data_IF_222331844726
#
_entry.id   IF_222331844726
#
_cell.length_a   1.000
_cell.length_b   1.000
_cell.length_c   1.000
_cell.angle_alpha   90.00
_cell.angle_beta   90.00
_cell.angle_gamma   90.00
#
_symmetry.space_group_name_H-M   'P 1'
#
loop_
_entity.id
_entity.type
_entity.pdbx_description
1 polymer ?
#
# COMPACT_ATOMS: atom_id res chain seq x y z
N UNK A 1 25.42 17.00 -15.94
CA UNK A 1 25.32 16.14 -15.75
C UNK A 1 23.55 15.54 -15.72
N UNK A 2 23.15 14.97 -16.58
CA UNK A 2 21.31 14.26 -16.40
C UNK A 2 20.86 14.59 -15.47
N UNK A 3 19.71 14.26 -15.07
CA UNK A 3 18.69 13.97 -14.01
C UNK A 3 18.80 12.84 -13.66
N UNK A 4 19.04 12.07 -12.09
CA UNK A 4 18.96 10.97 -11.58
C UNK A 4 17.74 10.49 -11.55
N UNK A 5 16.89 8.97 -12.07
CA UNK A 5 15.79 9.18 -11.35
C UNK A 5 15.18 8.01 -11.15
N UNK A 6 14.37 8.16 -9.69
CA UNK A 6 14.04 6.75 -9.19
C UNK A 6 12.89 6.93 -8.91
N UNK A 7 11.59 5.50 -9.03
CA UNK A 7 10.58 5.60 -9.11
C UNK A 7 10.48 4.16 -8.41
N UNK A 8 9.14 3.82 -7.34
CA UNK A 8 8.97 3.04 -6.80
C UNK A 8 7.31 2.55 -6.70
N UNK A 9 6.74 1.94 -6.38
CA UNK A 9 5.31 1.51 -6.27
C UNK A 9 4.58 1.85 -4.66
N UNK A 10 3.57 1.92 -5.21
CA UNK A 10 2.39 2.62 -3.71
C UNK A 10 2.18 0.58 -3.63
N UNK A 11 1.41 0.54 -2.39
CA UNK A 11 0.81 -1.08 -1.79
C UNK A 11 -0.53 -1.05 -1.53
N UNK A 12 -1.39 -2.29 -1.54
CA UNK A 12 -2.25 -2.48 -1.37
C UNK A 12 -2.06 -3.84 0.15
N UNK A 13 -3.16 -4.34 0.79
CA UNK A 13 -3.34 -5.31 1.57
C UNK A 13 -4.33 -5.87 1.00
N UNK A 14 -4.37 -7.03 0.01
CA UNK A 14 -4.96 -8.05 0.19
C UNK A 14 -5.54 -8.90 0.38
N UNK A 15 -4.79 -9.24 1.79
CA UNK A 15 -5.61 -9.93 3.31
C UNK A 15 -4.42 -9.78 4.02
N UNK A 16 -5.06 -10.44 5.21
CA UNK A 16 -4.42 -10.85 6.51
C UNK A 16 -4.25 -9.31 7.09
N UNK A 17 -4.71 -8.31 7.08
CA UNK A 17 -4.89 -6.91 8.26
C UNK A 17 -5.11 -7.44 9.42
N UNK A 18 -4.66 -6.61 10.36
CA UNK A 18 -4.79 -7.09 12.01
C UNK A 18 -4.22 -8.63 12.28
N UNK A 19 -4.52 -9.83 11.51
CA UNK A 19 -3.82 -11.14 11.80
C UNK A 19 -2.06 -10.83 11.63
N UNK A 20 -1.49 -10.12 11.30
CA UNK A 20 -0.15 -9.96 10.37
C UNK A 20 0.18 -9.51 11.63
N UNK A 21 -0.21 -8.80 13.03
CA UNK A 21 -0.08 -8.54 14.02
C UNK A 21 0.18 -9.26 15.36
N UNK A 22 0.12 -10.13 14.92
CA UNK A 22 -0.64 -11.45 15.33
C UNK A 22 -0.22 -12.66 15.36
N UNK A 23 1.00 -12.93 14.07
CA UNK A 23 1.88 -14.07 13.54
C UNK A 23 1.56 -14.68 12.48
N UNK A 24 0.36 -13.76 11.88
CA UNK A 24 -0.59 -14.36 10.79
C UNK A 24 0.48 -14.00 9.79
N UNK A 25 0.17 -14.43 8.59
CA UNK A 25 0.46 -13.74 7.24
C UNK A 25 -0.04 -12.62 6.41
N UNK A 26 0.25 -11.92 5.90
CA UNK A 26 -0.75 -11.47 5.45
C UNK A 26 -0.26 -11.40 3.82
N UNK A 27 -0.82 -11.19 2.79
CA UNK A 27 -0.84 -10.76 0.93
C UNK A 27 -0.92 -8.99 0.96
N UNK A 28 0.55 -8.80 0.82
CA UNK A 28 0.09 -7.42 0.10
C UNK A 28 0.91 -7.23 -1.31
N UNK A 29 0.57 -5.94 -2.19
CA UNK A 29 0.66 -5.88 -3.58
C UNK A 29 1.67 -4.73 -3.85
N UNK A 30 2.81 -4.54 -4.73
CA UNK A 30 2.57 -3.25 -5.33
C UNK A 30 1.51 -2.85 -6.23
N UNK A 31 1.30 -1.73 -6.23
CA UNK A 31 -0.01 -1.24 -7.13
C UNK A 31 0.52 -0.42 -8.93
N UNK A 32 0.02 -0.27 -9.99
CA UNK A 32 0.77 -0.01 -11.08
C UNK A 32 1.26 1.90 -10.65
N UNK A 33 0.20 2.77 -9.70
CA UNK A 33 0.54 3.78 -9.19
C UNK A 33 1.89 3.95 -8.35
N UNK A 34 2.71 4.77 -8.69
CA UNK A 34 4.16 5.46 -8.41
C UNK A 34 4.24 6.23 -7.72
N UNK A 35 5.53 6.70 -7.15
CA UNK A 35 6.06 7.85 -6.93
C UNK A 35 7.11 8.22 -7.28
N UNK A 36 7.70 9.09 -8.45
CA UNK A 36 8.66 9.83 -8.75
C UNK A 36 9.60 10.54 -8.13
N UNK A 37 10.76 10.04 -8.26
CA UNK A 37 11.62 11.04 -7.08
C UNK A 37 13.05 11.11 -8.68
N UNK A 38 13.23 12.63 -8.57
CA UNK A 38 14.03 13.13 -9.78
C UNK A 38 14.59 14.18 -8.78
N UNK A 39 16.58 13.39 -9.17
CA UNK A 39 17.56 14.06 -8.44
C UNK A 39 18.18 14.79 -9.20
N UNK A 40 18.90 16.46 -9.14
CA UNK A 40 19.38 17.17 -10.12
C UNK A 40 20.54 17.87 -9.12
N UNK A 41 21.88 18.08 -9.86
CA UNK A 41 23.29 18.83 -9.29
C UNK A 41 22.18 20.23 -9.31
N UNK A 42 22.68 20.29 -7.79
CA UNK A 42 22.21 22.21 -7.31
C UNK A 42 23.37 22.25 -5.88
N UNK A 43 24.09 23.93 -6.87
CA UNK A 43 24.81 24.68 -5.72
C UNK A 43 24.20 24.58 -4.62
N UNK A 44 25.11 24.26 -3.59
CA UNK A 44 24.70 24.43 -1.79
C UNK A 44 24.09 23.44 -1.55
N UNK A 45 22.93 24.12 -0.42
CA UNK A 45 22.36 22.98 0.47
C UNK A 45 21.29 22.35 -0.54
N UNK A 46 21.16 20.61 -0.04
CA UNK A 46 20.37 20.14 -0.76
C UNK A 46 18.98 20.62 -0.33
N UNK A 47 17.76 19.83 -1.50
CA UNK A 47 16.58 20.69 -0.32
C UNK A 47 15.25 19.84 -1.70
N UNK A 48 14.28 20.52 -1.50
CA UNK A 48 12.96 20.07 -1.92
C UNK A 48 13.11 21.29 -3.57
N UNK A 49 12.71 21.02 -4.72
CA UNK A 49 12.86 21.83 -5.53
C UNK A 49 10.92 22.05 -6.47
N UNK A 50 10.67 20.74 -6.27
CA UNK A 50 9.21 20.61 -6.73
C UNK A 50 8.16 19.44 -5.95
N UNK A 51 7.41 19.41 -5.54
CA UNK A 51 6.79 18.45 -4.59
C UNK A 51 5.43 18.25 -4.75
N UNK A 52 4.67 17.53 -5.44
CA UNK A 52 3.48 16.60 -5.26
C UNK A 52 3.11 16.70 -4.46
N UNK A 53 4.00 16.09 -3.36
CA UNK A 53 3.40 15.65 -1.77
C UNK A 53 3.60 17.52 -1.13
N UNK A 54 2.56 17.41 -0.38
CA UNK A 54 2.27 18.95 0.90
C UNK A 54 2.79 18.10 2.38
N UNK A 55 3.37 17.72 2.70
CA UNK A 55 3.98 17.61 4.20
C UNK A 55 4.94 18.51 4.73
N UNK A 56 5.41 18.71 5.26
CA UNK A 56 6.40 19.89 5.84
C UNK A 56 7.40 18.49 6.63
N UNK A 57 7.04 17.13 6.62
CA UNK A 57 7.80 16.46 7.32
C UNK A 57 7.98 15.79 6.24
N UNK A 58 7.97 15.79 5.23
CA UNK A 58 9.22 15.21 3.99
C UNK A 58 10.34 15.45 3.57
N UNK A 59 10.61 16.84 4.15
CA UNK A 59 12.15 17.06 4.04
C UNK A 59 12.91 16.69 5.19
N UNK A 60 12.82 16.54 5.94
CA UNK A 60 13.71 15.88 7.17
C UNK A 60 13.08 14.89 7.26
N UNK A 61 12.61 13.60 6.78
CA UNK A 61 12.31 12.68 6.40
C UNK A 61 13.13 12.52 5.49
N UNK A 62 13.56 13.16 4.45
CA UNK A 62 14.23 12.59 3.04
C UNK A 62 15.61 13.32 3.82
N UNK A 63 16.06 13.94 4.16
CA UNK A 63 17.18 14.20 5.13
C UNK A 63 17.96 13.38 5.46
N UNK A 64 17.35 12.41 6.30
CA UNK A 64 18.00 11.45 6.74
C UNK A 64 18.93 10.21 5.81
N UNK A 65 18.63 10.33 4.03
CA UNK A 65 19.27 9.21 3.76
C UNK A 65 19.68 10.22 2.39
N UNK A 66 19.73 11.63 2.54
CA UNK A 66 20.11 12.22 1.12
C UNK A 66 21.40 12.89 1.69
N UNK A 67 22.16 13.35 0.94
CA UNK A 67 23.38 14.44 1.24
C UNK A 67 22.90 15.53 1.75
N UNK A 68 23.60 16.64 2.56
CA UNK A 68 23.26 17.76 2.95
C UNK A 68 23.27 18.61 1.76
N UNK A 69 24.35 18.80 1.09
CA UNK A 69 24.61 19.29 -0.16
C UNK A 69 24.84 18.76 -1.66
N UNK A 70 24.24 19.65 -2.55
CA UNK A 70 24.57 19.15 -3.75
C UNK A 70 23.31 18.58 -4.73
N UNK A 71 22.21 18.46 -4.38
CA UNK A 71 21.17 17.00 -4.31
C UNK A 71 20.27 18.46 -4.63
N UNK A 72 19.20 18.74 -5.57
CA UNK A 72 17.58 19.19 -5.65
C UNK A 72 16.90 18.04 -6.13
N UNK A 73 15.72 17.90 -4.87
CA UNK A 73 14.82 16.74 -5.13
C UNK A 73 13.31 17.56 -6.03
N UNK A 74 13.07 16.79 -6.80
CA UNK A 74 11.60 16.83 -7.34
C UNK A 74 10.49 15.81 -7.30
N UNK A 75 9.65 15.81 -7.20
CA UNK A 75 8.64 14.86 -6.09
C UNK A 75 7.35 14.58 -7.57
N UNK A 76 6.97 13.79 -8.32
CA UNK A 76 5.99 13.81 -8.83
C UNK A 76 5.08 11.85 -8.16
N UNK A 77 3.46 12.05 -7.58
CA UNK A 77 3.23 10.65 -7.21
C UNK A 77 1.92 11.13 -7.81
N UNK A 78 1.24 9.61 -8.46
CA UNK A 78 0.13 9.03 -8.88
C UNK A 78 -1.00 8.44 -7.99
N UNK A 79 0.10 8.48 -6.72
CA UNK A 79 -0.64 7.69 -5.54
C UNK A 79 -1.21 9.02 -4.24
N UNK A 80 -2.70 8.73 -4.20
CA UNK A 80 -3.19 9.44 -3.36
C UNK A 80 -2.75 9.60 -2.03
N UNK A 81 -2.60 10.41 -1.71
CA UNK A 81 -1.91 10.90 -0.31
C UNK A 81 -2.94 10.90 0.60
N UNK A 82 -2.68 9.97 2.03
CA UNK A 82 -3.24 9.72 3.46
C UNK A 82 -4.67 8.37 3.20
N UNK A 83 -4.24 7.63 2.21
CA UNK A 83 -5.29 6.56 1.71
C UNK A 83 -4.49 5.38 2.62
N UNK A 84 -3.77 5.31 2.90
CA UNK A 84 -3.07 4.43 3.53
C UNK A 84 -2.04 2.88 2.09
N UNK A 85 -2.16 3.74 1.21
CA UNK A 85 -1.69 3.22 0.11
C UNK A 85 -0.02 3.17 0.13
N UNK A 86 0.51 3.55 1.06
CA UNK A 86 1.87 3.06 1.53
C UNK A 86 2.89 4.18 0.63
N UNK A 87 2.64 5.68 -0.01
CA UNK A 87 3.05 6.47 -0.22
C UNK A 87 4.15 7.16 0.34
N UNK A 88 4.63 6.71 1.36
CA UNK A 88 5.67 7.02 2.07
C UNK A 88 7.11 6.52 1.68
N UNK A 89 6.31 5.32 2.22
CA UNK A 89 7.57 3.81 1.64
C UNK A 89 7.76 4.26 -0.09
N UNK A 90 6.90 4.19 -0.75
CA UNK A 90 7.04 4.86 -2.32
C UNK A 90 7.83 5.67 -1.93
N UNK A 91 8.12 6.82 -1.48
CA UNK A 91 8.90 8.06 -1.62
C UNK A 91 9.88 7.78 -0.95
N UNK A 92 10.38 7.00 -0.41
CA UNK A 92 11.82 6.67 0.29
C UNK A 92 12.34 5.71 -0.54
N UNK A 93 11.62 5.04 -0.99
CA UNK A 93 12.42 3.66 -2.10
C UNK A 93 12.86 4.77 -3.25
N UNK A 94 11.84 5.47 -3.94
CA UNK A 94 12.40 5.84 -4.93
C UNK A 94 13.44 6.70 -4.85
N UNK A 95 13.61 7.79 -3.82
CA UNK A 95 14.58 8.23 -3.63
C UNK A 95 16.39 7.59 -3.25
N UNK A 96 15.99 6.61 -2.83
CA UNK A 96 17.25 5.66 -2.93
C UNK A 96 17.27 5.05 -4.45
N UNK A 97 16.59 5.09 -4.55
CA UNK A 97 16.81 4.09 -6.53
C UNK A 97 17.29 5.39 -7.20
N UNK A 98 16.76 6.83 -6.87
CA UNK A 98 17.98 7.84 -7.44
C UNK A 98 19.02 8.11 -7.08
N UNK A 99 19.21 7.88 -5.82
CA UNK A 99 20.93 8.44 -5.12
C UNK A 99 21.03 7.22 -5.89
N UNK A 100 21.57 5.31 -5.89
CA UNK A 100 21.78 4.83 -6.36
C UNK A 100 21.74 5.14 -7.91
N UNK A 101 21.02 5.88 -8.43
CA UNK A 101 21.27 5.61 -10.10
C UNK A 101 22.10 7.12 -10.41
N UNK A 102 22.36 8.48 -9.38
CA UNK A 102 23.68 9.09 -8.99
C UNK A 102 24.99 8.49 -9.20
N UNK A 103 24.91 7.20 -8.22
CA UNK A 103 26.45 6.35 -8.20
C UNK A 103 26.42 5.75 -9.15
N UNK A 104 25.81 5.35 -10.36
CA UNK A 104 25.81 4.49 -11.32
C UNK A 104 25.32 3.14 -10.94
N UNK A 105 24.94 2.68 -9.97
CA UNK A 105 24.21 1.41 -9.52
C UNK A 105 23.18 1.40 -9.80
N UNK A 106 22.08 0.32 -9.01
CA UNK A 106 21.22 -0.10 -8.73
C UNK A 106 20.86 -0.12 -6.91
N UNK A 107 19.96 0.19 -6.68
CA UNK A 107 19.50 0.38 -5.14
C UNK A 107 18.89 -1.28 -5.28
N UNK A 108 19.60 -2.06 -3.87
CA UNK A 108 19.41 -3.83 -3.86
C UNK A 108 18.21 -3.47 -2.98
N UNK A 109 17.40 -4.76 -2.73
CA UNK A 109 16.43 -4.98 -1.66
C UNK A 109 16.66 -4.18 -0.15
N UNK A 110 18.08 -5.10 0.53
CA UNK A 110 17.88 -4.80 1.34
C UNK A 110 18.39 -3.52 1.70
N UNK A 111 19.02 -2.40 0.79
CA UNK A 111 19.39 -0.84 0.79
C UNK A 111 18.11 -0.26 0.81
N UNK A 112 17.30 -1.05 0.30
CA UNK A 112 15.66 -0.10 0.32
C UNK A 112 14.60 -0.32 1.13
N UNK A 113 14.74 -1.39 1.70
CA UNK A 113 13.97 -1.99 2.96
C UNK A 113 14.46 -1.34 4.42
N UNK A 114 15.87 -1.02 4.71
CA UNK A 114 16.14 -0.70 5.30
C UNK A 114 16.66 0.97 5.86
N UNK A 115 17.54 1.15 4.82
CA UNK A 115 17.15 2.77 4.70
C UNK A 115 15.93 3.32 4.99
N UNK A 116 14.77 2.82 3.95
CA UNK A 116 13.54 2.93 4.21
C UNK A 116 13.11 3.53 5.42
N UNK A 117 13.18 2.45 6.37
CA UNK A 117 13.27 2.49 7.67
C UNK A 117 13.17 4.07 8.23
N UNK A 118 14.28 4.68 7.87
CA UNK A 118 14.65 6.13 8.41
C UNK A 118 14.01 6.99 8.11
N UNK A 119 13.20 7.03 6.82
CA UNK A 119 12.33 7.92 6.56
C UNK A 119 10.92 7.64 6.58
N UNK A 120 10.35 6.11 7.09
CA UNK A 120 9.05 6.47 7.71
C UNK A 120 9.36 6.45 9.09
N UNK A 121 10.34 6.19 9.61
CA UNK A 121 10.22 6.50 11.39
C UNK A 121 10.00 8.06 11.39
N UNK A 122 10.48 8.63 10.56
CA UNK A 122 10.24 10.71 10.70
C UNK A 122 8.91 10.80 10.59
N UNK A 123 8.02 10.27 9.60
CA UNK A 123 6.77 10.21 8.81
C UNK A 123 5.97 9.72 10.09
N UNK A 124 5.95 8.47 10.36
CA UNK A 124 4.94 7.55 10.90
C UNK A 124 5.57 6.43 12.07
N UNK A 125 6.91 7.04 12.67
CA UNK A 125 7.22 6.76 14.50
C UNK A 125 7.86 5.59 14.00
N UNK A 126 6.42 4.51 13.85
CA UNK A 126 7.04 2.96 14.42
C UNK A 126 6.37 1.78 13.48
N UNK A 127 7.28 2.04 11.71
CA UNK A 127 6.41 1.38 10.39
C UNK A 127 6.77 0.20 11.06
N UNK A 128 5.28 -0.52 9.78
CA UNK A 128 5.71 -2.78 10.08
C UNK A 128 6.35 -2.87 9.33
N UNK A 129 6.49 -2.30 8.04
CA UNK A 129 7.75 -3.12 7.33
C UNK A 129 7.26 -3.53 5.66
N UNK A 130 6.04 -3.46 5.84
CA UNK A 130 5.37 -4.74 4.80
C UNK A 130 5.40 -3.27 3.56
N UNK A 131 5.51 -2.11 4.35
CA UNK A 131 4.81 -1.27 2.92
C UNK A 131 6.51 -0.90 2.24
N UNK A 132 7.36 -0.88 3.16
CA UNK A 132 8.75 -1.03 2.19
C UNK A 132 9.38 -2.04 1.41
N UNK A 133 8.49 -3.62 2.07
CA UNK A 133 9.13 -4.75 1.20
C UNK A 133 8.39 -4.60 0.17
N UNK A 134 7.11 -4.36 0.11
CA UNK A 134 6.41 -4.13 -1.26
C UNK A 134 6.78 -3.20 -2.11
N UNK A 135 7.25 -2.28 -1.72
CA UNK A 135 7.80 -0.40 -2.84
C UNK A 135 9.09 -1.13 -3.20
N UNK A 136 9.98 -1.75 -2.56
CA UNK A 136 11.26 -2.39 -2.65
C UNK A 136 11.35 -3.13 -3.45
N UNK A 137 10.20 -4.19 -3.26
CA UNK A 137 10.28 -5.53 -4.25
C UNK A 137 9.48 -5.42 -5.59
N UNK A 138 8.76 -4.34 -5.45
CA UNK A 138 7.97 -4.07 -6.44
C UNK A 138 7.30 -4.94 -7.26
N UNK A 139 6.83 -6.28 -6.18
CA UNK A 139 5.60 -7.47 -6.47
C UNK A 139 4.39 -7.45 -5.62
N UNK A 140 3.81 -8.42 -5.94
CA UNK A 140 3.00 -8.89 -4.56
C UNK A 140 3.81 -9.77 -3.84
N UNK A 141 3.64 -9.83 -2.51
CA UNK A 141 4.12 -10.37 -1.39
C UNK A 141 3.23 -11.04 -0.19
N UNK A 142 3.90 -12.56 0.26
CA UNK A 142 3.58 -12.99 1.74
C UNK A 142 4.41 -12.73 2.48
N UNK A 143 3.67 -11.85 3.16
CA UNK A 143 4.44 -11.16 4.56
C UNK A 143 4.08 -11.32 5.87
N UNK A 144 4.80 -11.98 6.83
CA UNK A 144 4.95 -12.30 8.23
C UNK A 144 5.56 -11.19 9.19
N UNK A 145 5.15 -10.63 10.29
CA UNK A 145 6.16 -9.88 11.19
C UNK A 145 6.63 -10.37 11.74
N UNK A 146 5.88 -11.81 12.73
CA UNK A 146 7.15 -12.42 13.80
C UNK A 146 7.91 -13.44 12.70
N UNK A 147 9.48 -13.12 13.35
CA UNK A 147 10.20 -13.73 12.50
C UNK A 147 10.03 -13.70 11.03
N UNK A 148 11.21 -12.36 10.12
CA UNK A 148 10.40 -11.55 9.87
C UNK A 148 10.22 -12.70 8.12
N UNK A 149 9.18 -12.90 7.13
CA UNK A 149 9.51 -13.73 5.63
C UNK A 149 8.91 -12.69 5.16
N UNK A 150 9.35 -12.53 4.17
CA UNK A 150 8.82 -11.45 3.09
C UNK A 150 9.16 -12.64 1.93
N UNK A 151 8.46 -13.29 1.35
CA UNK A 151 7.99 -14.14 0.20
C UNK A 151 7.38 -13.60 -0.83
N UNK A 152 7.85 -13.24 -1.93
CA UNK A 152 7.25 -12.30 -3.52
C UNK A 152 6.79 -13.58 -4.09
N UNK A 153 5.64 -13.06 -4.15
CA UNK A 153 4.79 -14.52 -4.85
C UNK A 153 4.99 -13.99 -6.92
N UNK A 154 4.87 -15.17 -7.20
CA UNK A 154 4.85 -15.16 -9.23
C UNK A 154 2.65 -15.15 -9.36
N UNK A 155 2.66 -13.99 -9.54
CA UNK A 155 1.46 -13.62 -10.08
C UNK A 155 0.93 -13.94 -11.80
N UNK A 156 0.79 -14.78 -12.41
CA UNK A 156 0.90 -15.22 -13.83
C UNK A 156 -0.35 -13.94 -14.97
N UNK A 157 -1.21 -13.44 -14.04
CA UNK A 157 -1.73 -12.63 -14.70
C UNK A 157 -1.88 -11.76 -13.66
N UNK A 158 -1.96 -10.01 -13.66
CA UNK A 158 -2.55 -9.26 -13.43
C UNK A 158 -3.64 -8.59 -12.73
N UNK A 159 -3.95 -8.75 -11.55
CA UNK A 159 -5.40 -8.40 -10.77
C UNK A 159 -6.03 -7.34 -11.27
N UNK A 160 -6.96 -7.09 -11.65
CA UNK A 160 -7.44 -5.48 -12.09
C UNK A 160 -8.32 -5.22 -10.51
N UNK A 161 -8.04 -4.12 -10.08
CA UNK A 161 -8.64 -3.66 -8.39
C UNK A 161 -9.30 -2.18 -9.12
N UNK A 162 -10.56 -2.51 -8.56
CA UNK A 162 -11.40 -0.49 -8.15
C UNK A 162 -10.93 -0.55 -6.79
N UNK A 163 -10.76 0.56 -6.70
CA UNK A 163 -10.33 1.31 -5.22
C UNK A 163 -11.38 2.80 -4.92
N UNK A 164 -11.80 2.35 -4.03
CA UNK A 164 -12.55 3.43 -2.96
C UNK A 164 -11.90 3.99 -1.56
N UNK A 165 -11.61 5.52 -1.86
CA UNK A 165 -11.27 6.16 -1.10
C UNK A 165 -12.36 6.98 -0.12
N UNK A 166 -12.15 6.51 0.74
CA UNK A 166 -13.92 6.85 2.15
C UNK A 166 -13.73 8.68 2.02
N UNK A 167 -12.01 9.48 1.90
CA UNK A 167 -11.88 10.41 2.27
C UNK A 167 -11.47 11.00 3.61
N UNK A 168 -11.87 9.68 4.34
CA UNK A 168 -11.69 9.58 5.77
C UNK A 168 -10.45 9.20 6.08
N UNK A 169 -9.46 9.95 7.00
CA UNK A 169 -8.34 8.84 7.54
C UNK A 169 -8.56 8.20 8.49
N UNK A 170 -7.99 6.62 8.34
CA UNK A 170 -7.91 5.33 9.41
C UNK A 170 -6.95 5.94 10.27
N UNK A 171 -7.45 5.87 11.79
CA UNK A 171 -6.04 5.91 12.58
C UNK A 171 -5.86 4.69 13.08
N UNK A 172 -4.73 4.21 12.57
CA UNK A 172 -3.81 2.70 12.45
C UNK A 172 -4.15 2.19 13.72
N UNK A 173 -3.35 3.19 15.17
CA UNK A 173 -2.98 3.18 16.35
C UNK A 173 -4.41 2.36 17.17
N UNK A 174 -5.33 2.99 16.93
CA UNK A 174 -6.76 3.35 17.52
C UNK A 174 -7.22 2.39 17.07
N UNK A 175 -7.60 1.44 15.45
CA UNK A 175 -7.57 0.19 15.49
C UNK A 175 -7.12 -0.57 15.89
N UNK A 176 -5.88 -0.86 15.97
CA UNK A 176 -4.94 -2.24 16.37
C UNK A 176 -5.06 -1.95 17.71
N UNK A 177 -5.51 -0.87 18.59
CA UNK A 177 -5.32 -1.01 20.52
C UNK A 177 -7.18 -1.60 20.46
N UNK A 178 -7.69 -0.87 19.61
CA UNK A 178 -9.37 -1.28 19.82
C UNK A 178 -9.49 -3.05 19.01
N UNK A 179 -8.79 -3.58 18.36
CA UNK A 179 -8.67 -4.92 18.21
C UNK A 179 -7.93 -6.18 19.50
N UNK A 180 -6.63 -5.23 19.93
CA UNK A 180 -6.25 -5.75 20.80
C UNK A 180 -6.76 -5.98 22.37
N UNK A 181 -7.92 -5.05 22.67
CA UNK A 181 -8.85 -5.08 23.27
C UNK A 181 -9.75 -5.75 23.44
N UNK A 182 -10.53 -6.02 21.99
CA UNK A 182 -11.50 -7.02 21.85
C UNK A 182 -10.96 -8.70 21.80
N UNK A 183 -9.29 -9.08 21.69
CA UNK A 183 -8.98 -10.26 21.55
C UNK A 183 -9.55 -11.47 20.82
N UNK A 184 -10.33 -11.05 19.19
CA UNK A 184 -10.94 -11.69 18.81
C UNK A 184 -10.01 -13.09 17.69
N UNK A 185 -9.97 -13.41 18.72
CA UNK A 185 -8.17 -14.51 18.30
C UNK A 185 -8.85 -15.90 17.46
N UNK A 186 -10.37 -15.93 17.26
CA UNK A 186 -10.49 -17.00 16.06
C UNK A 186 -10.93 -16.23 14.71
N UNK A 187 -11.58 -15.25 14.85
CA UNK A 187 -11.31 -14.26 13.40
C UNK A 187 -9.98 -13.96 12.93
N UNK A 188 -9.04 -13.62 13.74
CA UNK A 188 -7.65 -13.26 13.45
C UNK A 188 -6.72 -14.85 12.89
N UNK A 189 -7.35 -15.66 13.20
CA UNK A 189 -6.90 -16.77 12.83
C UNK A 189 -7.55 -16.97 11.47
N UNK A 190 -8.89 -16.86 11.56
CA UNK A 190 -9.61 -17.00 9.66
C UNK A 190 -9.20 -16.05 8.96
N UNK A 191 -8.80 -14.98 9.03
CA UNK A 191 -8.40 -13.72 8.73
C UNK A 191 -7.02 -14.20 7.73
N UNK A 192 -6.15 -14.43 8.59
CA UNK A 192 -4.64 -15.30 8.40
C UNK A 192 -4.98 -16.82 7.36
N UNK A 193 -5.74 -17.54 7.59
CA UNK A 193 -6.24 -18.90 6.65
C UNK A 193 -6.68 -18.14 5.41
N UNK A 194 -7.65 -16.65 5.14
CA UNK A 194 -7.75 -16.71 4.32
C UNK A 194 -6.75 -15.82 3.51
N UNK A 195 -6.08 -15.15 4.24
CA UNK A 195 -4.92 -14.79 3.29
C UNK A 195 -3.57 -15.71 2.75
N UNK A 196 -3.63 -16.82 3.19
CA UNK A 196 -2.93 -17.94 2.84
C UNK A 196 -3.77 -18.50 1.09
N UNK A 197 -5.14 -18.21 1.46
CA UNK A 197 -5.90 -18.70 0.26
C UNK A 197 -5.56 -17.94 -0.86
N UNK A 198 -5.96 -16.77 -0.53
CA UNK A 198 -5.84 -15.43 -1.72
C UNK A 198 -4.31 -15.85 -2.01
N UNK A 199 -3.12 -15.91 -1.18
CA UNK A 199 -1.91 -15.97 -1.81
C UNK A 199 -1.90 -17.14 -3.39
N UNK A 200 -2.53 -18.85 -2.55
CA UNK A 200 -2.28 -19.61 -3.29
C UNK A 200 -3.67 -19.44 -4.58
N UNK A 201 -4.68 -19.04 -4.50
CA UNK A 201 -5.28 -18.36 -5.60
C UNK A 201 -4.45 -17.55 -6.77
N UNK A 202 -3.29 -15.79 -6.03
CA UNK A 202 -2.78 -15.32 -6.93
C UNK A 202 -1.89 -16.11 -7.89
N UNK A 203 -1.20 -16.88 -7.20
CA UNK A 203 -0.20 -17.83 -7.87
C UNK A 203 -0.73 -18.98 -8.71
N UNK A 204 -2.18 -19.34 -8.76
CA UNK A 204 -2.87 -20.07 -10.11
C UNK A 204 -3.31 -19.25 -10.83
N UNK A 205 -3.32 -18.26 -10.92
CA UNK A 205 -3.90 -16.87 -11.51
C UNK A 205 -5.76 -16.96 -11.55
N UNK A 206 -5.94 -17.34 -10.14
CA UNK A 206 -7.54 -18.03 -10.05
C UNK A 206 -8.35 -15.87 -9.32
N UNK A 207 -9.48 -15.96 -9.62
CA UNK A 207 -9.69 -14.89 -8.97
C UNK A 207 -9.94 -14.68 -7.48
N UNK A 208 -9.66 -14.07 -6.66
CA UNK A 208 -9.61 -14.04 -5.03
C UNK A 208 -10.62 -13.62 -4.59
N UNK A 209 -11.44 -13.04 -5.65
CA UNK A 209 -12.89 -11.87 -5.15
C UNK A 209 -13.84 -12.68 -4.24
N UNK A 210 -14.09 -13.91 -4.10
CA UNK A 210 -15.13 -14.28 -3.11
C UNK A 210 -14.20 -14.34 -2.01
N UNK A 211 -12.92 -14.31 -1.61
CA UNK A 211 -12.24 -14.43 -0.44
C UNK A 211 -12.01 -13.06 0.33
N UNK A 212 -12.26 -11.89 -0.75
CA UNK A 212 -12.12 -10.63 -0.55
C UNK A 212 -13.38 -9.85 0.18
N UNK A 213 -14.35 -10.72 -0.12
CA UNK A 213 -15.83 -10.70 0.54
C UNK A 213 -16.09 -11.38 1.87
N UNK A 214 -15.21 -12.88 2.38
CA UNK A 214 -15.12 -13.62 3.59
C UNK A 214 -14.59 -12.49 4.02
N UNK A 215 -13.11 -12.25 3.87
CA UNK A 215 -12.36 -11.41 4.35
C UNK A 215 -13.31 -9.96 5.36
N UNK A 216 -13.44 -9.38 3.93
CA UNK A 216 -14.32 -8.21 4.49
C UNK A 216 -15.55 -8.18 6.00
N UNK A 217 -16.00 -9.67 5.56
CA UNK A 217 -16.96 -9.91 6.65
C UNK A 217 -16.75 -10.21 7.84
N UNK A 218 -15.29 -10.97 8.29
CA UNK A 218 -14.41 -10.75 9.32
C UNK A 218 -13.75 -9.81 9.78
N UNK A 219 -13.54 -8.67 8.95
CA UNK A 219 -12.97 -7.42 9.09
C UNK A 219 -14.21 -6.40 10.38
N UNK A 220 -15.39 -6.71 9.99
CA UNK A 220 -16.35 -6.03 10.36
C UNK A 220 -16.38 -7.01 11.59
N UNK A 221 -16.69 -7.73 11.46
CA UNK A 221 -16.86 -8.59 13.24
C UNK A 221 -15.74 -8.55 14.47
N UNK A 222 -13.90 -8.12 14.05
CA UNK A 222 -13.42 -7.84 14.28
C UNK A 222 -13.55 -6.02 14.93
N UNK A 223 -14.49 -5.46 14.07
CA UNK A 223 -14.99 -4.13 14.63
C UNK A 223 -14.18 -3.17 13.93
N UNK A 224 -13.56 -3.49 12.65
CA UNK A 224 -12.79 -1.93 11.92
C UNK A 224 -13.37 -1.68 10.95
N UNK A 225 -14.28 -2.09 10.42
CA UNK A 225 -14.85 -1.33 9.46
C UNK A 225 -15.91 -0.49 9.50
N UNK A 226 -16.19 0.83 8.67
CA UNK A 226 -17.24 1.79 8.86
C UNK A 226 -18.31 1.64 8.16
N UNK A 227 -19.65 2.27 8.05
CA UNK A 227 -20.82 2.68 7.49
C UNK A 227 -20.05 3.02 6.11
N UNK A 228 -19.14 3.94 5.95
CA UNK A 228 -19.00 4.25 4.27
C UNK A 228 -18.27 3.41 3.65
N UNK A 229 -16.40 2.45 4.48
CA UNK A 229 -16.83 1.33 4.02
C UNK A 229 -17.71 0.07 3.45
N UNK A 230 -18.50 -0.05 4.51
CA UNK A 230 -19.60 -1.27 4.22
C UNK A 230 -20.19 -0.62 3.22
N UNK A 231 -20.65 0.66 2.94
CA UNK A 231 -21.66 0.90 1.88
C UNK A 231 -20.85 0.93 0.22
N UNK A 232 -19.77 1.34 0.63
CA UNK A 232 -18.92 1.38 -0.60
C UNK A 232 -18.48 -0.48 -1.36
N UNK A 233 -18.14 -1.18 -0.06
CA UNK A 233 -18.11 -2.63 -0.26
C UNK A 233 -19.32 -3.21 -0.83
N UNK A 234 -20.66 -2.56 -0.52
CA UNK A 234 -21.83 -2.99 -1.37
C UNK A 234 -21.97 -2.58 -2.20
N UNK A 235 -21.79 -1.30 -2.47
CA UNK A 235 -21.83 -0.92 -4.05
C UNK A 235 -21.21 -1.46 -5.16
N UNK A 236 -19.75 -1.93 -4.54
CA UNK A 236 -19.00 -2.84 -5.53
C UNK A 236 -19.54 -4.04 -5.72
N UNK A 237 -20.09 -4.66 -5.18
CA UNK A 237 -20.30 -6.01 -5.43
C UNK A 237 -21.64 -5.57 -6.29
N UNK A 238 -22.74 -5.24 -5.54
CA UNK A 238 -23.97 -5.02 -6.51
C UNK A 238 -23.65 -4.48 -8.04
N UNK A 239 -22.24 -3.63 -8.48
CA UNK A 239 -21.61 -3.59 -9.59
C UNK A 239 -21.33 -4.58 -10.27
N UNK A 240 -20.97 -5.60 -10.08
CA UNK A 240 -20.56 -6.44 -10.66
C UNK A 240 -19.13 -6.86 -10.32
N UNK A 241 -18.60 -6.27 -9.08
CA UNK A 241 -17.25 -7.28 -8.86
C UNK A 241 -17.38 -8.60 -8.30
N UNK A 242 -16.25 -9.20 -8.48
CA UNK A 242 -16.34 -10.63 -8.27
C UNK A 242 -16.05 -10.68 -6.35
N UNK A 243 -15.79 -9.36 -5.65
CA UNK A 243 -15.79 -9.71 -4.39
C UNK A 243 -15.06 -8.39 -4.09
N UNK A 244 -15.39 -8.05 -2.67
CA UNK A 244 -14.64 -6.68 -2.31
C UNK A 244 -14.39 -6.45 -0.84
N UNK A 245 -13.52 -5.58 -0.48
CA UNK A 245 -13.42 -5.34 0.69
C UNK A 245 -12.79 -4.32 1.65
N UNK A 246 -12.57 -3.63 2.61
CA UNK A 246 -11.55 -2.71 3.14
C UNK A 246 -10.30 -3.35 3.08
N UNK A 247 -9.69 -2.23 3.01
CA UNK A 247 -8.00 -2.79 2.93
C UNK A 247 -7.54 -1.49 3.61
N UNK A 248 -6.37 -2.37 4.55
CA UNK A 248 -5.61 -1.61 5.87
C UNK A 248 -6.26 -1.97 7.10
N UNK A 249 -5.71 -0.64 7.83
CA UNK A 249 -6.22 -0.75 9.50
C UNK A 249 -7.94 -0.51 9.64
N UNK A 250 -8.43 -0.09 8.85
CA UNK A 250 -9.86 0.36 8.72
C UNK A 250 -9.64 1.34 9.35
N UNK A 251 -11.55 1.62 9.99
CA UNK A 251 -11.79 2.89 11.08
C UNK A 251 -11.99 4.22 9.76
N UNK A 252 -11.67 3.84 8.16
CA UNK A 252 -11.75 4.75 7.39
C UNK A 252 -10.71 4.49 6.13
N UNK A 253 -10.38 4.79 5.47
CA UNK A 253 -9.31 4.53 4.66
C UNK A 253 -9.54 4.20 3.03
N UNK A 254 -9.35 3.04 2.72
CA UNK A 254 -9.85 2.78 1.26
C UNK A 254 -10.41 1.35 1.32
N UNK A 255 -11.61 1.45 0.66
CA UNK A 255 -12.60 -0.27 -0.43
C UNK A 255 -11.45 -0.77 -1.25
N UNK A 256 -11.01 -2.15 -1.42
CA UNK A 256 -10.80 -2.19 -2.94
C UNK A 256 -11.83 -4.05 -3.29
N UNK A 257 -11.79 -3.82 -4.67
CA UNK A 257 -12.86 -4.82 -4.70
C UNK A 257 -11.93 -5.42 -6.27
N UNK A 258 -12.21 -6.54 -6.70
CA UNK A 258 -12.07 -7.53 -7.74
C UNK A 258 -12.87 -7.23 -8.81
N UNK A 259 -12.10 -6.52 -10.08
CA UNK A 259 -13.01 -6.39 -11.10
C UNK A 259 -12.50 -7.09 -12.50
N UNK A 260 -12.95 -7.20 -13.43
CA UNK A 260 -13.11 -7.26 -15.06
C UNK A 260 -12.84 -6.32 -15.36
N UNK A 261 -12.48 -6.54 -16.51
CA UNK A 261 -12.55 -5.23 -17.70
C UNK A 261 -13.91 -4.63 -18.10
N UNK A 262 -14.45 -5.15 -18.05
CA UNK A 262 -16.41 -5.13 -18.40
C UNK A 262 -17.03 -4.68 -17.14
N UNK A 263 -16.40 -4.73 -16.01
CA UNK A 263 -17.32 -4.55 -14.90
C UNK A 263 -16.26 -3.11 -14.02
N UNK A 264 -15.16 -3.27 -14.43
CA UNK A 264 -14.59 -1.87 -14.12
C UNK A 264 -15.19 -0.42 -13.56
N UNK A 265 -15.97 -0.27 -14.81
CA UNK A 265 -16.42 0.94 -15.60
C UNK A 265 -17.93 1.34 -14.64
N UNK A 266 -18.78 -0.18 -14.75
CA UNK A 266 -20.25 0.19 -13.82
C UNK A 266 -19.65 -0.11 -12.59
N UNK A 267 -18.35 -0.72 -11.86
CA UNK A 267 -18.17 -0.52 -10.28
C UNK A 267 -17.24 1.00 -9.86
N UNK A 268 -16.75 1.13 -10.53
CA UNK A 268 -16.47 3.06 -10.77
C UNK A 268 -17.76 3.72 -10.20
N UNK A 269 -18.30 3.83 -10.87
CA UNK A 269 -19.57 4.69 -11.20
C UNK A 269 -20.27 4.24 -10.55
N UNK A 270 -20.66 3.35 -9.46
CA UNK A 270 -21.37 2.69 -8.77
C UNK A 270 -21.19 3.21 -7.23
N UNK A 271 -19.38 3.66 -6.97
CA UNK A 271 -18.82 4.32 -5.50
C UNK A 271 -18.65 5.60 -6.21
N UNK A 272 -18.86 6.20 -6.93
CA UNK A 272 -18.86 7.79 -7.15
C UNK A 272 -20.05 8.40 -7.08
N UNK A 273 -20.67 7.69 -7.40
CA UNK A 273 -22.70 8.21 -7.25
C UNK A 273 -22.44 7.76 -5.52
N UNK A 274 -21.58 7.47 -4.75
CA UNK A 274 -22.12 7.28 -3.28
C UNK A 274 -20.95 8.87 -2.61
N UNK A 275 -20.39 9.51 -3.50
CA UNK A 275 -19.88 10.39 -3.23
C UNK A 275 -18.43 10.25 -3.00
N UNK A 276 -18.33 8.90 -3.46
CA UNK A 276 -16.43 8.54 -2.75
C UNK A 276 -15.57 8.21 -4.23
N UNK A 277 -14.65 8.63 -4.23
CA UNK A 277 -13.49 8.94 -5.52
C UNK A 277 -13.42 7.40 -5.20
N UNK A 278 -13.24 7.21 -6.82
CA UNK A 278 -12.97 6.05 -7.18
C UNK A 278 -11.91 5.66 -8.54
N UNK A 279 -11.08 4.98 -8.21
CA UNK A 279 -9.83 4.69 -9.69
C UNK A 279 -9.82 3.59 -9.67
N UNK A 280 -8.83 3.09 -11.13
CA UNK A 280 -8.67 1.94 -11.16
C UNK A 280 -7.18 1.39 -10.66
N UNK A 281 -6.87 0.20 -10.38
CA UNK A 281 -5.11 -0.33 -10.55
C UNK A 281 -5.07 -1.35 -10.75
N UNK A 282 -4.01 -1.82 -10.91
CA UNK A 282 -3.51 -3.29 -11.42
C UNK A 282 -2.33 -3.62 -10.10
N UNK A 283 -2.36 -4.92 -10.09
CA UNK A 283 -1.39 -5.96 -9.16
C UNK A 283 -0.90 -6.86 -9.59
N UNK A 284 0.45 -7.30 -9.69
CA UNK A 284 1.02 -8.95 -9.98
C UNK A 284 0.88 -8.10 -11.59
N UNK A 285 1.82 -9.33 -12.42
CA UNK A 285 1.69 -9.20 -14.10
C UNK A 285 3.12 -8.75 -14.34
#
# INVERSE_FOLDING_TARGET
>A
MGPWVGTAPGKLILSGEHAVVYGHRAVAAAVSLRTTVTLRARPGPSGIDESAIRDDRVWPALATILPADGVGVSIMSTLPVGCGMGSSAALAVATLRALAAREGRVAGFDECFEKGFLVERVLHGNPSGVDHAVSALDRVVLYRREGPEIVPLDVPAPLRLVVADTGTPGDTAAMVAGVRARAPHAELRRIGAVAEMVSARLQRGEDPGPLFTENHRLLRRIGVSTAALDAAVAAMEAAGATGAKLAGAGGGGVAISVVTQQTEGAVRGAVEALGVRAFGVTVGG
#
